data_IF_868094815171
#
_entry.id   IF_868094815171
#
_cell.length_a   1.000
_cell.length_b   1.000
_cell.length_c   1.000
_cell.angle_alpha   90.00
_cell.angle_beta   90.00
_cell.angle_gamma   90.00
#
_symmetry.space_group_name_H-M   'P 1'
#
loop_
_entity.id
_entity.type
_entity.pdbx_description
1 polymer ?
#
# COMPACT_ATOMS: atom_id res chain seq x y z
N UNK A 1 1.31 -2.44 -6.62
CA UNK A 1 0.22 -1.27 -7.49
C UNK A 1 0.86 0.02 -7.07
N UNK A 2 0.55 0.83 -8.28
CA UNK A 2 1.30 2.25 -8.51
C UNK A 2 0.33 3.16 -8.69
N UNK A 3 0.05 4.32 -8.02
CA UNK A 3 -0.89 5.25 -8.09
C UNK A 3 -0.70 6.83 -8.67
N UNK A 4 -1.31 7.13 -9.62
CA UNK A 4 -0.72 8.10 -10.61
C UNK A 4 -0.78 9.14 -9.58
N UNK A 5 0.63 10.19 -9.79
CA UNK A 5 0.77 11.33 -9.14
C UNK A 5 1.21 11.30 -7.82
N UNK A 6 1.61 10.00 -7.36
CA UNK A 6 2.25 9.69 -6.12
C UNK A 6 3.01 8.92 -6.17
N UNK A 7 4.36 9.14 -5.15
CA UNK A 7 5.42 8.31 -5.28
C UNK A 7 5.23 7.34 -3.85
N UNK A 8 5.97 5.79 -4.78
CA UNK A 8 6.13 4.62 -3.99
C UNK A 8 6.14 5.40 -2.36
N UNK A 9 7.24 5.69 -1.39
CA UNK A 9 6.86 6.48 -0.35
C UNK A 9 6.61 7.30 0.18
N UNK A 10 5.63 8.28 -0.86
CA UNK A 10 4.25 8.70 -0.09
C UNK A 10 3.48 8.14 0.50
N UNK A 11 2.97 7.03 -0.45
CA UNK A 11 1.76 6.10 -0.58
C UNK A 11 2.18 5.05 1.01
N UNK A 12 3.74 4.53 1.17
CA UNK A 12 4.18 3.70 2.55
C UNK A 12 3.75 4.71 3.35
N UNK A 13 4.45 5.34 3.13
CA UNK A 13 4.36 6.46 4.46
C UNK A 13 3.16 6.92 5.24
N UNK A 14 1.95 7.33 4.20
CA UNK A 14 0.91 7.61 4.73
C UNK A 14 -0.12 6.10 5.17
N UNK A 15 0.10 5.10 4.26
CA UNK A 15 -0.65 3.92 5.19
C UNK A 15 0.05 3.63 6.59
N UNK A 16 1.17 3.74 6.65
CA UNK A 16 1.66 3.49 8.04
C UNK A 16 1.18 4.70 8.84
N UNK A 17 1.43 5.85 8.73
CA UNK A 17 0.77 7.03 9.75
C UNK A 17 -0.61 6.85 10.20
N UNK A 18 -1.48 6.62 8.66
CA UNK A 18 -2.70 6.86 9.13
C UNK A 18 -3.24 5.50 9.44
N UNK A 19 -2.88 4.49 9.26
CA UNK A 19 -3.94 3.19 9.14
C UNK A 19 -2.89 2.02 9.90
N UNK A 20 -2.01 1.94 10.49
CA UNK A 20 -0.67 1.35 10.87
C UNK A 20 -0.43 -0.25 9.71
N UNK A 21 -0.32 0.37 8.57
CA UNK A 21 0.29 -0.63 7.35
C UNK A 21 1.20 -0.61 7.00
N UNK A 22 2.21 -1.59 7.40
CA UNK A 22 3.24 -1.66 7.01
C UNK A 22 3.41 -2.34 5.33
N UNK A 23 3.69 -1.56 4.71
CA UNK A 23 4.21 -1.60 3.09
C UNK A 23 5.41 -1.06 2.49
N UNK A 24 6.18 -1.97 1.62
CA UNK A 24 7.45 -1.82 0.92
C UNK A 24 7.07 -0.75 -0.47
N UNK A 25 7.61 0.54 -0.34
CA UNK A 25 7.96 1.26 -1.58
C UNK A 25 8.73 0.70 -2.17
N UNK A 26 8.42 0.16 -3.95
CA UNK A 26 9.23 -0.42 -4.70
C UNK A 26 9.14 0.57 -6.01
N UNK A 27 9.94 0.08 -6.98
CA UNK A 27 10.58 0.62 -8.40
C UNK A 27 9.79 -0.69 -9.34
N UNK A 28 8.61 -0.43 -10.48
CA UNK A 28 7.90 -1.58 -11.33
C UNK A 28 9.22 -1.38 -12.33
N UNK A 29 9.01 -2.60 -12.86
CA UNK A 29 10.02 -2.92 -14.36
C UNK A 29 9.68 -1.83 -15.31
N UNK A 30 8.56 -1.14 -15.49
CA UNK A 30 8.06 0.09 -16.13
C UNK A 30 9.04 1.24 -15.94
N UNK A 31 9.38 1.23 -14.71
CA UNK A 31 9.90 2.78 -14.09
C UNK A 31 9.25 3.51 -13.34
N UNK A 32 7.64 2.95 -13.05
CA UNK A 32 7.57 3.76 -12.26
C UNK A 32 7.46 3.30 -10.56
N UNK A 33 6.99 3.97 -9.70
CA UNK A 33 7.01 3.91 -8.42
C UNK A 33 6.02 3.59 -8.07
N UNK A 34 5.91 2.46 -7.41
CA UNK A 34 4.50 2.17 -6.49
C UNK A 34 5.06 1.07 -5.03
N UNK A 35 4.16 0.78 -4.54
CA UNK A 35 4.09 -0.13 -3.51
C UNK A 35 3.62 -2.05 -3.54
N UNK A 36 4.31 -2.25 -3.08
CA UNK A 36 4.07 -3.66 -3.09
C UNK A 36 3.77 -3.96 -1.20
N UNK A 37 2.80 -5.06 -1.47
CA UNK A 37 1.67 -5.89 -0.42
C UNK A 37 2.07 -6.95 -0.73
N UNK A 38 2.01 -7.87 0.43
CA UNK A 38 2.08 -9.23 0.43
C UNK A 38 1.57 -9.63 2.09
N UNK A 39 -0.04 -10.32 1.49
CA UNK A 39 -0.57 -10.72 2.72
C UNK A 39 -0.27 -12.20 3.56
N UNK A 40 -0.26 -11.85 4.54
CA UNK A 40 0.37 -13.42 4.88
C UNK A 40 -0.52 -14.70 4.99
N UNK A 41 -0.59 -16.24 4.81
CA UNK A 41 -1.25 -17.23 4.95
C UNK A 41 -2.13 -16.61 6.48
N UNK A 42 -2.03 -15.91 7.42
CA UNK A 42 -2.48 -15.61 8.59
C UNK A 42 -3.19 -13.96 8.57
N UNK A 43 -3.10 -13.78 7.13
CA UNK A 43 -3.82 -12.38 6.97
C UNK A 43 -5.42 -12.62 6.74
N UNK A 44 -6.19 -12.56 7.96
CA UNK A 44 -7.80 -12.66 7.45
C UNK A 44 -8.34 -11.87 6.68
N UNK A 45 -9.43 -11.94 6.14
CA UNK A 45 -10.47 -10.90 4.95
C UNK A 45 -10.81 -9.94 5.61
N UNK A 46 -11.01 -9.63 6.99
CA UNK A 46 -11.47 -8.61 7.92
C UNK A 46 -9.96 -7.55 7.43
N UNK A 47 -8.69 -8.22 7.82
CA UNK A 47 -7.73 -7.26 7.74
C UNK A 47 -7.44 -6.48 6.26
N UNK A 48 -7.86 -7.73 5.40
CA UNK A 48 -7.77 -7.43 3.73
C UNK A 48 -8.60 -6.71 3.66
N UNK A 49 -9.72 -6.16 4.52
CA UNK A 49 -11.03 -5.04 3.86
C UNK A 49 -10.63 -4.10 4.48
N UNK A 50 -10.08 -4.30 5.58
CA UNK A 50 -9.49 -3.01 6.09
C UNK A 50 -8.57 -2.13 5.55
N UNK A 51 -7.17 -3.20 5.07
CA UNK A 51 -6.76 -2.55 3.88
C UNK A 51 -7.07 -1.95 2.78
N UNK A 52 -8.06 -2.77 2.05
CA UNK A 52 -8.80 -1.99 0.82
C UNK A 52 -9.22 -0.60 1.01
N UNK A 53 -10.16 -0.72 2.25
CA UNK A 53 -10.54 0.70 2.96
C UNK A 53 -9.41 1.82 2.66
N UNK A 54 -8.22 1.75 3.65
CA UNK A 54 -7.06 2.07 3.72
C UNK A 54 -6.56 2.79 2.85
N UNK A 55 -6.35 2.09 1.86
CA UNK A 55 -6.46 2.43 -0.08
C UNK A 55 -6.81 3.18 -0.41
N UNK A 56 -8.17 3.11 -0.29
CA UNK A 56 -9.46 4.16 -0.70
C UNK A 56 -9.25 5.57 -0.10
N UNK A 57 -8.88 5.48 1.06
CA UNK A 57 -8.68 6.87 1.89
C UNK A 57 -7.42 7.06 1.59
N UNK A 58 -6.48 6.60 0.78
CA UNK A 58 -5.08 6.92 0.87
C UNK A 58 -4.91 8.11 -0.72
N UNK A 59 -5.36 6.97 -1.57
CA UNK A 59 -5.73 7.67 -2.74
C UNK A 59 -6.02 8.68 -3.19
#
# INVERSE_FOLDING_TARGET
FAVRGRSGASVSKRLWEGEGILTTAVRLPDGREGVRVSPHVYTSLVELDRFCEAVERAV
#
